data_IF_795345921151
#
_entry.id   IF_795345921151
#
_cell.length_a   1.000
_cell.length_b   1.000
_cell.length_c   1.000
_cell.angle_alpha   90.00
_cell.angle_beta   90.00
_cell.angle_gamma   90.00
#
_symmetry.space_group_name_H-M   'P 1'
#
loop_
_entity.id
_entity.type
_entity.pdbx_description
1 polymer ?
#
# COMPACT_ATOMS: atom_id res chain seq x y z
N UNK A 1 -15.13 -15.35 -19.24
CA UNK A 1 -13.83 -15.63 -18.56
C UNK A 1 -13.36 -14.04 -18.04
N UNK A 2 -13.51 -13.45 -16.87
CA UNK A 2 -14.04 -12.61 -15.97
C UNK A 2 -12.65 -11.56 -15.92
N UNK A 3 -12.04 -11.27 -16.34
CA UNK A 3 -10.99 -10.23 -16.09
C UNK A 3 -10.61 -10.20 -14.65
N UNK A 4 -9.24 -10.41 -14.01
CA UNK A 4 -9.27 -9.97 -12.53
C UNK A 4 -9.33 -8.52 -12.61
N UNK A 5 -10.45 -7.53 -11.63
CA UNK A 5 -10.38 -6.24 -11.41
C UNK A 5 -8.91 -5.83 -11.05
N UNK A 6 -8.41 -5.12 -11.42
CA UNK A 6 -6.61 -4.47 -11.05
C UNK A 6 -7.31 -3.93 -9.47
N UNK A 7 -7.21 -4.71 -8.68
CA UNK A 7 -6.86 -4.10 -7.06
C UNK A 7 -5.93 -3.18 -7.03
N UNK A 8 -5.88 -2.30 -6.09
CA UNK A 8 -4.42 -1.39 -6.01
C UNK A 8 -4.18 -1.99 -4.59
N UNK A 9 -4.97 -2.47 -3.25
CA UNK A 9 -4.51 -2.76 -2.07
C UNK A 9 -5.89 -3.58 -1.78
N UNK A 10 -5.17 -4.79 -0.83
CA UNK A 10 -6.20 -5.22 -0.02
C UNK A 10 -5.44 -5.70 1.53
N UNK A 11 -6.16 -5.31 2.99
CA UNK A 11 -6.17 -5.33 3.92
C UNK A 11 -5.54 -7.01 4.41
N UNK A 12 -4.80 -7.14 4.30
CA UNK A 12 -4.67 -8.66 5.07
C UNK A 12 -5.20 -9.15 6.07
N UNK A 13 -5.65 -8.17 7.03
CA UNK A 13 -6.10 -8.77 8.53
C UNK A 13 -7.23 -8.70 8.43
N UNK A 14 -8.17 -7.25 7.99
CA UNK A 14 -9.48 -6.92 7.95
C UNK A 14 -10.07 -7.42 6.60
N UNK A 15 -9.36 -7.56 5.50
CA UNK A 15 -9.67 -7.70 4.07
C UNK A 15 -10.32 -6.41 3.47
N UNK A 16 -10.51 -5.44 3.82
CA UNK A 16 -10.91 -4.45 3.30
C UNK A 16 -9.92 -4.16 2.18
N UNK A 17 -10.52 -4.24 0.80
CA UNK A 17 -10.08 -3.57 -0.62
C UNK A 17 -9.96 -2.27 -0.84
N UNK A 18 -9.29 -1.97 -1.23
CA UNK A 18 -9.30 -0.17 -2.08
C UNK A 18 -9.43 -0.79 -3.62
N UNK A 19 -10.04 -0.14 -4.48
CA UNK A 19 -10.01 -0.20 -5.83
C UNK A 19 -8.64 0.31 -6.46
N UNK A 20 -8.73 2.04 -6.83
CA UNK A 20 -7.75 2.78 -6.93
C UNK A 20 -6.97 2.82 -5.84
N UNK A 21 -5.50 3.61 -6.52
CA UNK A 21 -4.96 5.13 -5.55
C UNK A 21 -5.68 5.68 -4.45
N UNK A 22 -6.57 6.71 -5.33
CA UNK A 22 -7.29 7.60 -4.62
C UNK A 22 -8.32 7.63 -3.70
N UNK A 23 -8.92 6.11 -4.19
CA UNK A 23 -9.55 5.59 -2.75
C UNK A 23 -8.70 4.92 -1.67
N UNK A 24 -7.24 4.34 -1.89
CA UNK A 24 -6.23 4.02 -0.29
C UNK A 24 -6.25 5.54 -0.09
N UNK A 25 -5.74 6.64 -0.44
CA UNK A 25 -5.11 8.40 -0.22
C UNK A 25 -6.39 9.31 -0.01
N UNK A 26 -7.52 8.46 -0.21
CA UNK A 26 -8.51 9.19 0.60
C UNK A 26 -9.49 8.25 1.91
N UNK A 27 -8.97 7.26 2.00
CA UNK A 27 -9.57 6.86 3.22
C UNK A 27 -9.35 7.37 4.50
N UNK A 28 -10.51 7.13 5.64
CA UNK A 28 -9.29 8.48 6.79
C UNK A 28 -9.20 7.18 7.59
N UNK A 29 -9.06 5.88 7.64
CA UNK A 29 -8.86 4.78 8.42
C UNK A 29 -7.74 4.35 7.85
N UNK A 30 -7.47 5.03 7.07
CA UNK A 30 -5.61 4.86 6.65
C UNK A 30 -4.42 6.38 6.45
N UNK A 31 -3.55 5.69 7.25
CA UNK A 31 -2.79 6.82 8.09
C UNK A 31 -0.99 6.50 7.37
N UNK A 32 -0.50 7.56 6.65
CA UNK A 32 0.78 7.33 6.14
C UNK A 32 1.77 7.55 7.99
N UNK A 33 2.26 6.05 8.01
CA UNK A 33 3.38 6.32 9.41
C UNK A 33 4.64 6.39 8.87
N UNK A 34 4.82 6.51 7.74
CA UNK A 34 6.84 6.27 7.72
C UNK A 34 7.07 5.94 6.10
N UNK A 35 8.21 5.74 5.75
CA UNK A 35 9.08 4.76 4.43
C UNK A 35 10.27 4.09 5.10
N UNK A 36 10.28 2.76 4.35
CA UNK A 36 11.19 2.16 4.80
C UNK A 36 12.22 2.13 3.48
N UNK A 37 13.31 2.75 3.79
CA UNK A 37 14.00 2.73 2.55
C UNK A 37 15.11 1.67 2.53
N UNK A 38 15.08 1.11 1.39
CA UNK A 38 15.34 -0.39 1.17
C UNK A 38 16.84 0.34 -0.48
N UNK A 39 18.01 0.65 0.92
CA UNK A 39 19.08 0.70 0.51
C UNK A 39 19.83 -0.76 -0.11
N UNK A 40 19.63 -1.81 0.26
CA UNK A 40 20.26 -3.19 0.22
C UNK A 40 19.55 -3.55 -0.97
N UNK A 41 20.41 -3.99 -1.70
CA UNK A 41 19.77 -4.70 -3.18
C UNK A 41 19.24 -6.25 -2.94
N UNK A 42 17.64 -6.14 -3.20
CA UNK A 42 17.00 -7.75 -3.33
C UNK A 42 17.65 -8.73 -2.68
N UNK A 43 17.30 -8.96 -1.99
CA UNK A 43 17.17 -10.41 -1.53
C UNK A 43 15.71 -11.18 -1.51
N UNK A 44 14.63 -10.76 -2.21
CA UNK A 44 13.45 -10.76 -1.99
C UNK A 44 12.42 -9.93 -3.45
N UNK A 45 13.22 -9.34 -3.90
CA UNK A 45 12.38 -8.67 -5.77
C UNK A 45 11.74 -7.90 -4.64
N UNK A 46 12.08 -7.30 -4.02
CA UNK A 46 11.64 -5.68 -3.74
C UNK A 46 12.32 -4.45 -4.65
N UNK A 47 11.79 -3.63 -5.24
CA UNK A 47 11.93 -2.55 -6.00
C UNK A 47 12.71 -1.66 -4.89
N UNK A 48 14.08 -1.03 -6.09
CA UNK A 48 14.97 -0.23 -5.17
C UNK A 48 14.19 1.37 -4.45
N UNK A 49 13.31 1.36 -5.74
CA UNK A 49 12.12 2.80 -4.76
C UNK A 49 11.54 2.55 -3.12
N UNK A 50 11.54 1.60 -2.60
CA UNK A 50 11.57 1.51 -1.24
C UNK A 50 10.16 0.98 -1.04
N UNK A 51 9.49 1.38 0.33
CA UNK A 51 8.38 0.73 0.76
C UNK A 51 7.36 2.31 1.56
N UNK A 52 5.88 2.99 1.14
CA UNK A 52 5.95 3.56 2.27
C UNK A 52 4.74 2.67 2.96
N UNK A 53 4.69 3.03 4.34
CA UNK A 53 3.79 2.32 5.21
C UNK A 53 3.08 2.98 5.95
N UNK A 54 1.73 2.69 5.52
CA UNK A 54 0.45 3.14 6.75
C UNK A 54 0.15 2.32 7.24
N UNK A 55 -0.57 2.84 8.39
CA UNK A 55 -1.63 2.00 9.23
C UNK A 55 -3.27 1.76 8.74
N UNK A 56 -3.79 0.99 8.95
CA UNK A 56 -4.99 0.95 8.94
C UNK A 56 -5.61 0.48 9.94
N UNK A 57 -6.23 2.02 10.49
CA UNK A 57 -6.86 2.13 11.71
C UNK A 57 -7.98 2.54 11.80
N UNK A 58 -8.65 1.52 12.10
CA UNK A 58 -10.15 0.90 12.44
C UNK A 58 -10.14 -0.07 13.98
N UNK A 59 -11.62 0.55 14.29
CA UNK A 59 -11.67 -0.61 16.02
C UNK A 59 -11.08 -2.18 15.77
N UNK A 60 -11.30 -2.82 14.81
CA UNK A 60 -11.03 -4.33 14.21
C UNK A 60 -9.94 -4.24 13.49
N UNK A 61 -9.42 -3.54 13.34
CA UNK A 61 -7.90 -3.44 12.39
C UNK A 61 -6.91 -2.00 12.49
N UNK A 62 -5.18 -2.80 12.57
CA UNK A 62 -4.78 -1.67 12.89
C UNK A 62 -3.10 -2.52 12.48
N UNK A 63 -3.08 -3.00 11.18
CA UNK A 63 -2.38 -3.81 10.48
C UNK A 63 -1.41 -2.97 10.03
N UNK A 64 -0.42 -2.87 9.98
CA UNK A 64 0.62 -2.04 8.76
C UNK A 64 0.14 -2.53 7.11
N UNK A 65 0.41 -1.62 6.58
CA UNK A 65 0.47 -1.67 4.89
C UNK A 65 1.37 -1.37 4.19
N UNK A 66 2.06 -2.07 3.56
CA UNK A 66 3.12 -1.40 2.86
C UNK A 66 2.63 -1.13 1.50
N UNK A 67 3.35 -0.29 0.56
CA UNK A 67 3.40 -0.03 -0.84
C UNK A 67 4.34 0.50 -1.51
N UNK A 68 4.42 0.07 -2.25
CA UNK A 68 5.55 -0.01 -3.41
C UNK A 68 5.52 1.70 -3.52
N UNK A 69 6.67 2.66 -3.14
CA UNK A 69 6.86 4.09 -3.75
C UNK A 69 6.65 4.50 -4.49
N UNK A 70 7.14 3.75 -5.76
CA UNK A 70 6.71 4.37 -7.25
C UNK A 70 5.43 4.40 -7.46
N UNK A 71 4.39 3.57 -6.83
CA UNK A 71 3.48 4.08 -6.95
C UNK A 71 2.46 5.12 -7.09
N UNK A 72 3.42 5.80 -5.95
CA UNK A 72 3.33 7.44 -5.91
C UNK A 72 3.65 8.30 -6.73
N UNK A 73 4.48 8.22 -6.99
CA UNK A 73 4.99 9.62 -8.27
C UNK A 73 4.10 10.01 -9.23
N UNK A 74 4.22 11.52 -9.20
CA UNK A 74 2.93 12.21 -10.22
C UNK A 74 3.56 11.76 -11.67
N UNK A 75 2.53 12.06 -12.38
CA UNK A 75 2.57 11.48 -13.73
C UNK A 75 3.33 12.56 -14.32
N UNK A 76 4.51 12.96 -15.12
CA UNK A 76 5.35 13.80 -15.91
C UNK A 76 4.33 13.73 -16.79
#
# INVERSE_FOLDING_TARGET
MNSPMIMFKRCTCCGKEWKTKEDFLTDSEVELIGYQWNKIVVSAGLPPDGLVVFTHSRTDCGTSLSVIARQFKRDN
#
